data_IF_357895572055
#
_entry.id   IF_357895572055
#
_cell.length_a   1.000
_cell.length_b   1.000
_cell.length_c   1.000
_cell.angle_alpha   90.00
_cell.angle_beta   90.00
_cell.angle_gamma   90.00
#
_symmetry.space_group_name_H-M   'P 1'
#
loop_
_entity.id
_entity.type
_entity.pdbx_description
1 polymer ?
#
# COMPACT_ATOMS: atom_id res chain seq x y z
N UNK A 1 5.67 24.03 -0.67
CA UNK A 1 4.64 23.32 -0.51
C UNK A 1 4.53 21.95 -0.32
N UNK A 2 3.70 21.22 0.93
CA UNK A 2 4.12 19.60 0.94
C UNK A 2 3.48 19.26 -0.65
N UNK A 3 4.15 17.97 -1.16
CA UNK A 3 3.57 17.45 -2.01
C UNK A 3 2.58 16.62 -1.70
N UNK A 4 1.01 16.67 -1.88
CA UNK A 4 0.05 16.37 -1.46
C UNK A 4 0.15 14.77 -1.53
N UNK A 5 -0.25 13.66 -0.60
CA UNK A 5 -0.67 12.73 -0.65
C UNK A 5 -1.62 12.11 -1.86
N UNK A 6 -1.39 11.41 -2.98
CA UNK A 6 -2.33 10.67 -3.76
C UNK A 6 -3.39 9.95 -3.23
N UNK A 7 -3.18 9.03 -2.06
CA UNK A 7 -3.76 8.16 -1.80
C UNK A 7 -3.74 8.41 0.03
N UNK A 8 -4.81 8.38 0.77
CA UNK A 8 -5.09 8.96 2.41
C UNK A 8 -4.35 7.47 2.74
N UNK A 9 -4.04 7.46 3.95
CA UNK A 9 -3.36 6.74 4.54
C UNK A 9 -4.37 5.33 5.53
N UNK A 10 -5.98 5.32 5.06
CA UNK A 10 -7.24 4.05 5.04
C UNK A 10 -7.26 3.82 4.04
N UNK A 11 -6.53 4.55 2.88
CA UNK A 11 -6.86 4.20 1.02
C UNK A 11 -5.46 2.57 1.28
N UNK A 12 -4.91 2.97 1.79
CA UNK A 12 -3.64 2.20 1.96
C UNK A 12 -3.89 0.86 2.99
N UNK A 13 -4.22 1.57 4.01
CA UNK A 13 -4.43 0.10 5.29
C UNK A 13 -5.39 -1.28 4.34
N UNK A 14 -6.68 -0.76 4.37
CA UNK A 14 -7.58 -1.15 3.44
C UNK A 14 -7.30 -1.83 2.28
N UNK A 15 -6.41 -1.31 1.75
CA UNK A 15 -5.50 -1.80 0.06
C UNK A 15 -4.42 -3.40 0.84
N UNK A 16 -3.64 -3.34 2.17
CA UNK A 16 -3.05 -4.35 2.81
C UNK A 16 -3.54 -4.88 3.47
N UNK A 17 -4.87 -4.94 3.98
CA UNK A 17 -6.00 -6.01 4.44
C UNK A 17 -6.48 -6.63 3.05
N UNK A 18 -7.10 -6.24 2.14
CA UNK A 18 -7.21 -6.76 0.70
C UNK A 18 -6.16 -8.13 0.35
N UNK A 19 -4.91 -7.51 0.13
CA UNK A 19 -3.12 -8.34 0.05
C UNK A 19 -3.60 -8.80 1.15
N UNK A 20 -3.49 -9.25 2.19
CA UNK A 20 -3.29 -10.13 3.23
C UNK A 20 -4.42 -11.20 3.53
N UNK A 21 -5.84 -10.63 2.93
CA UNK A 21 -6.50 -11.68 3.07
C UNK A 21 -6.21 -12.62 1.66
N UNK A 22 -5.94 -12.34 0.80
CA UNK A 22 -5.09 -12.91 -0.71
C UNK A 22 -4.30 -13.84 -0.76
N UNK A 23 -3.49 -13.59 -0.03
CA UNK A 23 -2.13 -14.14 0.12
C UNK A 23 -1.82 -14.87 1.31
N UNK A 24 -2.29 -14.58 1.92
CA UNK A 24 -1.92 -14.39 3.48
C UNK A 24 -0.81 -13.62 4.06
N UNK A 25 -0.08 -13.98 5.76
CA UNK A 25 1.01 -13.30 6.23
C UNK A 25 2.06 -13.95 5.04
N UNK A 26 2.61 -14.71 4.98
CA UNK A 26 3.37 -15.21 4.47
C UNK A 26 4.37 -15.05 3.11
N UNK A 27 3.19 -14.59 2.35
CA UNK A 27 3.60 -13.57 1.03
C UNK A 27 3.21 -12.69 0.97
N UNK A 28 2.46 -11.51 2.12
CA UNK A 28 2.39 -10.53 2.37
C UNK A 28 3.53 -9.45 2.27
N UNK A 29 3.71 -8.06 0.92
CA UNK A 29 4.76 -8.49 0.58
C UNK A 29 4.06 -6.19 0.45
N UNK A 30 5.06 -5.31 1.13
CA UNK A 30 4.50 -4.02 0.25
C UNK A 30 4.79 -3.77 -1.17
N UNK A 31 5.87 -4.35 -1.76
CA UNK A 31 5.31 -4.42 -3.39
C UNK A 31 3.48 -4.39 -3.41
N UNK A 32 3.28 -6.10 -3.11
CA UNK A 32 1.87 -5.90 -4.08
C UNK A 32 0.62 -5.48 -3.09
N UNK A 33 1.10 -4.52 -1.67
CA UNK A 33 0.17 -3.58 -1.15
C UNK A 33 0.53 -2.19 -2.62
N UNK A 34 1.79 -2.04 -3.02
CA UNK A 34 2.14 -0.89 -3.48
C UNK A 34 1.00 -0.72 -5.15
N UNK A 35 1.24 -2.05 -5.53
CA UNK A 35 0.56 -2.40 -6.73
C UNK A 35 -1.33 -2.37 -6.70
N UNK A 36 -1.59 -2.91 -5.30
CA UNK A 36 -3.22 -2.71 -4.96
C UNK A 36 -3.52 -1.06 -5.24
N UNK A 37 -2.60 -0.19 -4.42
CA UNK A 37 -3.19 1.24 -4.42
C UNK A 37 -3.03 1.85 -5.55
N UNK A 38 -1.73 1.37 -6.37
CA UNK A 38 -1.43 2.03 -7.34
C UNK A 38 -0.36 3.38 -7.10
N UNK A 39 0.16 3.04 -6.38
CA UNK A 39 1.77 3.56 -5.78
C UNK A 39 3.25 3.10 -6.59
N UNK A 40 3.96 3.56 -6.13
CA UNK A 40 5.15 2.48 -6.23
C UNK A 40 5.52 2.44 -4.70
N UNK A 41 6.41 1.60 -4.80
CA UNK A 41 7.27 1.07 -3.36
C UNK A 41 7.49 1.48 -2.28
N UNK A 42 7.99 2.74 -3.36
CA UNK A 42 9.32 3.81 -2.36
C UNK A 42 8.21 4.88 -2.50
N UNK A 43 7.22 5.06 -3.12
CA UNK A 43 6.61 5.94 -2.11
C UNK A 43 5.76 6.11 -1.56
N UNK A 44 5.29 4.26 -1.20
CA UNK A 44 4.33 3.64 -0.08
C UNK A 44 5.57 3.73 1.11
N UNK A 45 6.86 3.75 1.16
CA UNK A 45 7.66 3.75 2.51
C UNK A 45 7.98 4.81 2.90
N UNK A 46 8.05 6.14 1.93
CA UNK A 46 8.23 7.42 1.95
C UNK A 46 6.94 8.38 2.78
N UNK A 47 6.16 7.68 3.32
CA UNK A 47 4.10 8.22 3.68
C UNK A 47 4.81 9.15 5.29
#
# INVERSE_FOLDING_TARGET
MPRPKLKSDDEVLEAATAVLKRCGPINFTLSEVANEVGLSRAALIQR
#
